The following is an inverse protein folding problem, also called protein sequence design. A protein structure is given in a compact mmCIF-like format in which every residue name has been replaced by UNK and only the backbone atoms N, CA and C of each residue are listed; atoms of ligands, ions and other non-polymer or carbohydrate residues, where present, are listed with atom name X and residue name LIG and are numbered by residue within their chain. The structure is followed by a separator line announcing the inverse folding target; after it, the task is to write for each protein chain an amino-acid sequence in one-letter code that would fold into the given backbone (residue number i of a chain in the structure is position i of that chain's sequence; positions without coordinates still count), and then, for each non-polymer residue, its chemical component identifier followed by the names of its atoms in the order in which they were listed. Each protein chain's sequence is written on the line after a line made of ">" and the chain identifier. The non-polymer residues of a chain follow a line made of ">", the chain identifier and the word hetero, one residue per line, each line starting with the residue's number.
data_IF_389599682129
#
_entry.id   IF_389599682129
#
_cell.length_a   1.000
_cell.length_b   1.000
_cell.length_c   1.000
_cell.angle_alpha   90.00
_cell.angle_beta   90.00
_cell.angle_gamma   90.00
#
_symmetry.space_group_name_H-M   'P 1'
#
loop_
_entity.id
_entity.type
_entity.pdbx_description
1 polymer ?
#
# COMPACT_ATOMS: atom_id res chain seq x y z
N UNK A 1 -3.92 -15.43 5.78
CA UNK A 1 -2.67 -16.52 5.68
C UNK A 1 -1.26 -16.36 5.97
N UNK A 2 -0.93 -14.76 5.08
CA UNK A 2 0.05 -14.38 5.08
C UNK A 2 1.11 -13.70 6.97
N UNK A 3 -0.67 -13.21 7.76
CA UNK A 3 -0.07 -12.62 8.91
C UNK A 3 0.32 -14.06 9.79
N UNK A 4 -0.45 -14.70 9.72
CA UNK A 4 -0.28 -16.12 10.76
C UNK A 4 1.06 -16.98 10.58
N UNK A 5 1.21 -16.69 8.98
CA UNK A 5 2.67 -17.45 8.61
C UNK A 5 3.69 -16.49 9.34
N UNK A 6 3.75 -14.73 9.29
CA UNK A 6 5.02 -14.59 9.40
C UNK A 6 4.87 -14.16 11.19
N UNK A 7 3.86 -14.61 11.86
CA UNK A 7 3.96 -14.44 13.27
C UNK A 7 4.10 -15.91 13.88
N UNK A 8 4.72 -16.74 12.97
CA UNK A 8 5.19 -18.35 13.52
C UNK A 8 6.84 -18.36 13.29
N UNK A 9 7.37 -18.68 14.90
CA UNK A 9 8.96 -18.08 15.26
C UNK A 9 9.49 -19.36 14.87
N UNK A 10 8.99 -20.61 14.93
CA UNK A 10 9.97 -21.67 14.50
C UNK A 10 9.50 -22.16 12.80
N UNK A 11 8.97 -21.01 11.79
CA UNK A 11 9.04 -21.06 10.46
C UNK A 11 10.34 -20.77 10.04
N UNK A 12 11.06 -21.89 9.13
CA UNK A 12 11.73 -21.53 7.88
C UNK A 12 11.52 -20.17 7.08
N UNK A 13 12.32 -19.08 6.97
CA UNK A 13 12.05 -18.04 6.53
C UNK A 13 12.33 -17.96 5.36
N UNK A 14 13.24 -19.15 4.78
CA UNK A 14 13.26 -18.96 3.11
C UNK A 14 12.10 -19.86 2.40
N UNK A 15 11.23 -19.89 3.39
CA UNK A 15 9.69 -20.71 2.74
C UNK A 15 8.91 -19.30 2.29
N UNK A 16 9.32 -18.57 3.32
CA UNK A 16 8.43 -17.26 3.20
C UNK A 16 8.08 -16.09 2.17
N UNK A 17 9.28 -16.36 1.53
CA UNK A 17 9.19 -15.90 0.32
C UNK A 17 8.76 -16.00 -0.76
N UNK A 18 8.44 -17.43 -0.89
CA UNK A 18 7.88 -18.35 -1.93
C UNK A 18 6.39 -18.03 -1.98
N UNK A 19 5.93 -18.34 -0.84
CA UNK A 19 4.32 -17.80 -0.05
C UNK A 19 3.54 -16.35 -0.31
N UNK A 20 4.13 -15.35 -0.93
CA UNK A 20 4.23 -14.22 -1.16
C UNK A 20 3.35 -13.66 -2.38
N UNK A 21 2.22 -13.96 -2.26
CA UNK A 21 1.74 -14.43 -3.39
C UNK A 21 1.36 -12.98 -4.10
N UNK A 22 1.25 -12.60 -5.24
CA UNK A 22 0.88 -10.88 -5.96
C UNK A 22 -0.12 -10.42 -5.09
N UNK A 23 -0.20 -9.17 -4.77
CA UNK A 23 -1.34 -8.25 -4.43
C UNK A 23 -1.65 -7.61 -5.36
N UNK A 24 -2.99 -7.45 -5.66
CA UNK A 24 -3.75 -6.36 -6.91
C UNK A 24 -4.30 -5.56 -5.80
N UNK A 25 -4.19 -4.26 -6.31
CA UNK A 25 -4.72 -3.51 -5.31
C UNK A 25 -6.01 -3.24 -6.95
N UNK A 26 -7.41 -3.23 -5.68
CA UNK A 26 -8.83 -3.05 -6.65
C UNK A 26 -8.73 -1.55 -6.47
N UNK A 27 -8.95 -0.79 -7.57
CA UNK A 27 -9.45 0.73 -7.40
C UNK A 27 -11.09 0.79 -8.01
N UNK A 28 -11.33 1.91 -7.42
CA UNK A 28 -12.97 1.99 -7.56
C UNK A 28 -12.82 3.08 -8.62
N UNK A 29 -12.97 3.41 -9.99
CA UNK A 29 -12.78 4.37 -10.74
C UNK A 29 -14.01 5.58 -10.88
N UNK A 30 -14.73 5.41 -10.43
CA UNK A 30 -16.34 6.14 -10.30
C UNK A 30 -15.61 7.06 -8.66
N UNK A 31 -14.67 6.69 -7.86
CA UNK A 31 -14.49 7.66 -6.40
C UNK A 31 -13.61 9.21 -7.20
N UNK A 32 -14.46 10.33 -6.46
CA UNK A 32 -13.77 11.20 -6.72
C UNK A 32 -12.19 11.47 -6.71
N UNK A 33 -11.34 10.63 -5.65
CA UNK A 33 -10.19 11.03 -5.65
C UNK A 33 -9.25 10.10 -6.43
N UNK A 34 -9.90 8.87 -7.16
CA UNK A 34 -9.32 8.09 -8.32
C UNK A 34 -9.15 9.27 -9.55
N UNK A 35 -10.34 9.87 -10.33
CA UNK A 35 -10.74 10.89 -11.21
C UNK A 35 -9.19 11.96 -10.81
N UNK A 36 -9.34 12.14 -9.77
CA UNK A 36 -8.67 13.87 -9.39
C UNK A 36 -6.54 12.56 -9.91
N UNK A 37 -6.55 12.08 -9.42
CA UNK A 37 -5.51 11.24 -9.74
C UNK A 37 -5.28 11.12 -10.57
N UNK A 38 -6.06 11.01 -11.72
CA UNK A 38 -5.47 10.67 -13.20
C UNK A 38 -5.23 11.20 -13.62
N UNK A 39 -6.18 13.07 -13.62
CA UNK A 39 -6.36 14.11 -13.87
C UNK A 39 -4.89 14.73 -13.61
N UNK A 40 -4.16 14.30 -12.74
CA UNK A 40 -3.29 15.21 -12.17
C UNK A 40 -1.91 14.41 -12.89
N UNK A 41 -2.05 12.97 -13.10
CA UNK A 41 -0.81 12.52 -13.75
C UNK A 41 -1.04 12.48 -14.84
N UNK A 42 -2.13 12.92 -15.50
CA UNK A 42 -2.01 12.75 -16.90
C UNK A 42 -1.36 14.38 -17.33
N UNK A 43 -1.44 15.28 -16.20
CA UNK A 43 -0.81 16.60 -16.39
C UNK A 43 0.93 16.67 -15.83
N UNK A 44 1.23 15.97 -15.06
CA UNK A 44 2.54 15.67 -14.93
C UNK A 44 2.95 14.94 -13.94
N UNK A 45 3.05 13.72 -14.83
CA UNK A 45 3.29 12.02 -14.00
C UNK A 45 4.75 12.58 -12.83
N UNK A 46 5.39 13.07 -12.94
CA UNK A 46 6.57 13.41 -12.23
C UNK A 46 5.97 14.32 -10.61
N UNK A 47 4.56 14.37 -10.62
CA UNK A 47 3.92 15.27 -9.58
C UNK A 47 4.60 14.63 -7.99
N UNK A 48 5.35 15.00 -7.61
CA UNK A 48 5.49 14.25 -6.21
C UNK A 48 4.36 14.04 -4.87
N UNK A 49 3.54 15.11 -4.93
CA UNK A 49 2.34 15.22 -4.22
C UNK A 49 1.74 14.20 -4.65
N UNK A 50 1.46 13.48 -6.08
CA UNK A 50 0.45 12.43 -6.56
C UNK A 50 0.82 11.48 -5.91
N UNK A 51 2.41 10.91 -6.56
CA UNK A 51 2.92 9.95 -5.76
C UNK A 51 2.68 9.71 -4.24
N UNK A 52 2.98 10.66 -3.62
CA UNK A 52 2.78 10.43 -1.96
C UNK A 52 1.42 9.99 -1.51
N UNK A 53 0.14 11.11 -2.62
CA UNK A 53 -1.13 10.42 -2.23
C UNK A 53 -1.32 9.10 -2.74
N UNK A 54 -0.88 8.92 -3.77
CA UNK A 54 -1.08 6.93 -4.11
C UNK A 54 -0.92 6.45 -3.81
N UNK A 55 0.75 6.57 -2.75
CA UNK A 55 1.27 5.77 -1.95
C UNK A 55 0.59 5.73 -0.47
N UNK A 56 -0.09 6.74 0.08
CA UNK A 56 -0.96 6.83 1.06
C UNK A 56 -2.60 5.66 0.98
N UNK A 57 -2.83 6.45 -0.39
CA UNK A 57 -3.80 5.32 -0.93
C UNK A 57 -3.59 3.83 -0.65
N UNK A 58 -2.85 3.41 -1.08
CA UNK A 58 -1.79 2.24 -1.11
C UNK A 58 -2.34 1.39 0.12
N UNK A 59 -1.63 2.29 0.90
CA UNK A 59 -1.06 1.86 2.58
C UNK A 59 -2.27 1.58 3.28
N UNK A 60 -3.24 2.45 3.15
CA UNK A 60 -4.58 2.31 3.86
C UNK A 60 -5.12 1.15 3.54
N UNK A 61 -5.19 1.13 1.85
CA UNK A 61 -6.31 -0.47 1.55
C UNK A 61 -4.97 -1.17 2.30
N UNK A 62 -4.07 -1.82 2.49
CA UNK A 62 -3.30 -2.72 2.53
C UNK A 62 -3.81 -2.95 4.13
N UNK A 63 -3.79 -1.78 5.01
CA UNK A 63 -3.98 -1.74 6.60
C UNK A 63 -5.55 -2.45 6.79
N UNK A 64 -6.45 -1.94 5.84
CA UNK A 64 -7.86 -1.97 5.82
C UNK A 64 -7.86 -3.36 5.42
N UNK A 65 -7.20 -4.44 4.01
CA UNK A 65 -7.23 -5.20 4.20
C UNK A 65 -6.29 -6.36 4.96
N UNK A 66 -6.52 -6.14 5.96
CA UNK A 66 -5.61 -7.05 6.93
C UNK A 66 -4.23 -7.16 6.73
N UNK A 67 -3.17 -6.66 5.85
CA UNK A 67 -2.06 -6.56 5.34
C UNK A 67 -0.80 -6.13 6.38
N UNK A 68 0.40 -6.74 7.01
CA UNK A 68 0.68 -6.24 7.26
C UNK A 68 1.42 -5.04 7.08
N UNK A 69 1.62 -3.77 7.54
CA UNK A 69 2.70 -2.55 6.43
C UNK A 69 3.91 -2.69 7.11
N UNK A 70 4.70 -2.90 5.74
CA UNK A 70 6.10 -3.04 6.21
C UNK A 70 7.05 -2.37 7.22
N UNK A 71 6.84 -1.03 7.19
CA UNK A 71 6.98 0.02 7.83
C UNK A 71 5.77 1.21 8.05
N UNK A 72 5.30 1.03 9.56
CA UNK A 72 4.57 1.42 10.20
C UNK A 72 5.21 2.75 10.14
N UNK A 73 6.46 3.32 10.68
CA UNK A 73 7.02 4.63 10.62
C UNK A 73 6.67 5.73 9.33
N UNK A 74 7.13 4.83 8.44
CA UNK A 74 6.94 5.81 6.91
C UNK A 74 5.27 6.02 7.00
N UNK A 75 4.43 4.94 7.15
CA UNK A 75 2.94 5.43 7.13
C UNK A 75 2.51 6.64 7.87
N UNK A 76 2.42 6.55 9.16
CA UNK A 76 2.87 7.51 10.13
C UNK A 76 2.95 8.79 9.79
N UNK A 77 4.52 8.88 9.22
CA UNK A 77 4.89 10.20 9.20
C UNK A 77 4.57 11.16 7.27
N UNK A 78 3.83 10.06 6.66
CA UNK A 78 3.03 10.27 5.49
C UNK A 78 1.37 11.03 5.74
N UNK A 79 0.95 10.66 7.18
CA UNK A 79 -0.21 11.07 7.53
C UNK A 79 0.09 12.15 8.78
N UNK A 80 1.13 12.61 9.19
CA UNK A 80 1.29 13.37 10.21
C UNK A 80 2.12 15.08 10.01
N UNK A 81 2.24 14.58 8.68
CA UNK A 81 2.93 15.46 7.51
C UNK A 81 2.03 16.63 6.50
N UNK A 82 0.51 16.10 6.81
CA UNK A 82 -0.01 16.84 6.59
C UNK A 82 -0.61 18.19 7.14
#
# INVERSE_FOLDING_TARGET
>A
MERIMQSQTLSDASKQAYMRGKRVLEINPRHPIIKELRERVVKDPEDESVKQTAQLMYQTALFESGFLLNDPKDFASRIMIQ
#
